data_IF_508574515596
#
_entry.id   IF_508574515596
#
_cell.length_a   1.000
_cell.length_b   1.000
_cell.length_c   1.000
_cell.angle_alpha   90.00
_cell.angle_beta   90.00
_cell.angle_gamma   90.00
#
_symmetry.space_group_name_H-M   'P 1'
#
loop_
_entity.id
_entity.type
_entity.pdbx_description
1 polymer ?
#
# COMPACT_ATOMS: atom_id res chain seq x y z
N UNK A 1 11.40 11.59 2.15
CA UNK A 1 10.39 12.45 2.17
C UNK A 1 10.53 13.67 0.84
N UNK A 2 9.93 13.30 -0.09
CA UNK A 2 9.77 14.45 -0.83
C UNK A 2 8.87 14.29 -2.35
N UNK A 3 7.91 13.03 -2.58
CA UNK A 3 6.97 13.15 -3.48
C UNK A 3 5.99 14.09 -2.71
N UNK A 4 5.68 14.48 -1.83
CA UNK A 4 4.72 15.51 -2.08
C UNK A 4 5.03 17.03 -2.32
N UNK A 5 6.40 17.26 -2.14
CA UNK A 5 7.05 18.56 -2.46
C UNK A 5 7.08 18.29 -4.28
N UNK A 6 7.12 17.49 -5.03
CA UNK A 6 7.17 17.33 -5.67
C UNK A 6 5.95 17.45 -6.79
N UNK A 7 4.89 16.61 -6.27
CA UNK A 7 3.37 16.75 -6.74
C UNK A 7 3.10 17.96 -6.34
N UNK A 8 2.93 18.82 -5.43
CA UNK A 8 2.37 20.46 -5.24
C UNK A 8 3.25 21.48 -6.14
N UNK A 9 4.56 20.94 -6.39
CA UNK A 9 5.21 21.57 -7.88
C UNK A 9 4.46 21.57 -9.01
N UNK A 10 4.83 20.25 -9.14
CA UNK A 10 3.64 19.38 -10.47
C UNK A 10 2.42 20.00 -10.54
N UNK A 11 1.63 20.11 -9.49
CA UNK A 11 0.61 20.50 -9.49
C UNK A 11 0.20 22.14 -10.03
N UNK A 12 1.13 22.94 -8.85
CA UNK A 12 1.04 24.03 -9.94
C UNK A 12 1.72 24.84 -10.86
N UNK A 13 2.42 23.54 -11.21
CA UNK A 13 2.88 23.97 -12.41
C UNK A 13 1.65 23.63 -13.60
N UNK A 14 0.74 22.61 -13.03
CA UNK A 14 -0.76 22.47 -14.10
C UNK A 14 -2.05 23.11 -13.87
N UNK A 15 -1.87 23.71 -12.92
CA UNK A 15 -2.53 24.97 -13.01
C UNK A 15 -2.35 26.09 -13.51
N UNK A 16 -0.90 26.39 -13.74
CA UNK A 16 -0.27 27.64 -13.98
C UNK A 16 -0.62 27.59 -15.86
N UNK A 17 -0.91 25.98 -16.12
CA UNK A 17 -0.93 26.26 -17.83
C UNK A 17 -2.19 25.59 -18.31
N UNK A 18 -3.12 24.62 -17.43
CA UNK A 18 -4.47 24.62 -17.84
C UNK A 18 -5.20 25.15 -16.30
N UNK A 19 -5.96 26.02 -15.80
CA UNK A 19 -6.85 26.22 -14.72
C UNK A 19 -7.78 24.90 -14.15
N UNK A 20 -8.15 24.42 -15.43
CA UNK A 20 -9.53 23.52 -15.38
C UNK A 20 -9.25 22.58 -14.17
N UNK A 21 -7.76 21.88 -13.90
CA UNK A 21 -7.61 20.88 -13.01
C UNK A 21 -7.43 21.75 -11.73
N UNK A 22 -8.62 21.84 -10.62
CA UNK A 22 -8.96 22.06 -9.74
C UNK A 22 -8.12 21.34 -8.57
N UNK A 23 -6.86 21.68 -8.03
CA UNK A 23 -6.42 21.03 -6.97
C UNK A 23 -6.20 22.38 -5.87
N UNK A 24 -6.87 22.51 -5.02
CA UNK A 24 -6.92 23.33 -3.91
C UNK A 24 -5.41 22.34 -2.84
N UNK A 25 -4.41 23.11 -2.82
CA UNK A 25 -3.26 22.71 -2.54
C UNK A 25 -2.97 23.03 -0.70
N UNK A 26 -4.45 24.06 -0.63
CA UNK A 26 -4.31 23.85 0.79
C UNK A 26 -4.86 22.88 1.47
N UNK A 27 -6.30 22.62 0.94
CA UNK A 27 -6.66 21.79 1.38
C UNK A 27 -6.19 19.81 1.46
N UNK A 28 -4.94 19.69 0.13
CA UNK A 28 -4.34 19.11 -0.23
C UNK A 28 -3.28 18.89 1.53
N UNK A 29 -3.08 20.05 1.88
CA UNK A 29 -1.76 20.31 3.12
C UNK A 29 -2.90 19.50 4.22
N UNK A 30 -3.85 20.10 4.27
CA UNK A 30 -4.31 19.80 5.80
C UNK A 30 -4.98 18.26 5.64
N UNK A 31 -5.51 17.32 4.23
CA UNK A 31 -5.58 16.33 4.54
C UNK A 31 -4.46 15.38 4.54
N UNK A 32 -3.12 15.84 4.44
CA UNK A 32 -1.65 15.11 4.65
C UNK A 32 -1.42 15.34 6.02
N UNK A 33 -1.85 16.68 6.91
CA UNK A 33 -1.33 16.56 7.84
C UNK A 33 -2.54 15.54 8.86
N UNK A 34 -3.52 16.04 8.61
CA UNK A 34 -5.01 15.05 9.29
C UNK A 34 -4.33 13.13 9.00
N UNK A 35 -3.75 13.11 7.72
CA UNK A 35 -2.93 11.60 7.82
C UNK A 35 -1.66 11.83 8.64
N UNK A 36 -1.00 12.50 8.29
CA UNK A 36 0.08 12.47 9.63
C UNK A 36 0.10 12.09 10.85
N UNK A 37 -1.20 12.66 11.52
CA UNK A 37 -1.88 12.83 12.92
C UNK A 37 -2.01 11.90 12.92
N UNK A 38 -2.98 11.09 11.82
CA UNK A 38 -4.00 9.42 11.81
C UNK A 38 -2.10 8.53 12.18
N UNK A 39 -1.07 8.71 11.46
CA UNK A 39 -0.43 8.06 11.53
C UNK A 39 0.50 8.96 12.76
N UNK A 40 0.47 9.02 13.58
CA UNK A 40 1.29 9.50 14.69
C UNK A 40 1.62 8.54 15.61
N UNK A 41 2.99 8.62 16.21
CA UNK A 41 3.64 7.63 16.89
C UNK A 41 2.87 7.01 18.30
N UNK A 42 2.20 7.78 18.94
CA UNK A 42 1.05 7.87 20.15
C UNK A 42 -0.27 7.15 19.68
N UNK A 43 -0.32 6.47 18.52
CA UNK A 43 -1.43 5.61 18.14
C UNK A 43 -1.61 4.52 18.22
N UNK A 44 -2.40 3.64 18.47
CA UNK A 44 -2.27 2.08 18.23
C UNK A 44 -2.41 1.39 17.19
N UNK A 45 -1.92 0.48 17.12
CA UNK A 45 -1.28 -0.67 15.87
C UNK A 45 -2.88 -0.37 14.75
N UNK A 46 -3.66 -0.88 16.05
CA UNK A 46 -5.26 -0.59 15.25
C UNK A 46 -6.10 0.43 15.16
N UNK A 47 -5.56 1.38 14.88
CA UNK A 47 -6.05 2.77 14.33
C UNK A 47 -5.02 3.56 13.58
N UNK A 48 -4.00 2.83 13.55
CA UNK A 48 -2.29 3.38 12.33
C UNK A 48 -2.51 3.25 11.46
N UNK A 49 -2.82 3.46 10.12
CA UNK A 49 -2.75 2.84 9.09
C UNK A 49 -1.62 2.38 8.59
N UNK A 50 -0.32 3.55 8.99
CA UNK A 50 1.35 3.30 8.85
C UNK A 50 1.43 2.40 9.79
N UNK A 51 1.53 1.76 10.62
CA UNK A 51 1.95 0.86 11.77
C UNK A 51 1.32 -0.07 11.08
N UNK A 52 -0.15 -0.40 10.67
CA UNK A 52 -0.49 -1.79 10.36
C UNK A 52 0.03 -1.99 8.32
N UNK A 53 0.37 -1.04 7.62
CA UNK A 53 1.27 -0.88 6.79
C UNK A 53 2.51 -1.49 6.70
N UNK A 54 3.56 -0.57 7.88
CA UNK A 54 4.33 -1.37 8.33
C UNK A 54 4.56 -3.09 8.52
N UNK A 55 3.56 -3.40 9.30
CA UNK A 55 3.46 -4.89 10.18
C UNK A 55 3.39 -5.67 8.81
N UNK A 56 2.37 -5.34 7.63
CA UNK A 56 2.30 -6.28 6.16
C UNK A 56 3.87 -6.58 6.02
N UNK A 57 4.55 -5.28 5.75
CA UNK A 57 5.76 -5.72 4.85
C UNK A 57 6.20 -6.27 6.24
N UNK A 58 6.52 -6.14 6.85
CA UNK A 58 7.46 -7.28 7.72
C UNK A 58 7.13 -8.25 7.70
N UNK A 59 8.62 -8.82 7.91
CA UNK A 59 8.82 -10.95 8.05
C UNK A 59 8.13 -11.74 6.33
N UNK A 60 7.84 -10.81 5.21
CA UNK A 60 7.57 -11.20 4.16
C UNK A 60 8.24 -10.75 3.06
N UNK A 61 8.35 -11.59 2.03
CA UNK A 61 9.00 -11.19 0.85
C UNK A 61 7.76 -10.28 -0.03
N UNK A 62 7.82 -8.98 -0.54
CA UNK A 62 6.70 -8.11 -0.97
C UNK A 62 6.90 -7.55 -2.15
N UNK A 63 5.98 -7.50 -2.72
CA UNK A 63 6.01 -6.34 -4.33
C UNK A 63 5.28 -5.62 -3.97
N UNK A 64 5.40 -4.00 -4.42
CA UNK A 64 4.49 -3.09 -4.63
C UNK A 64 3.62 -3.55 -6.34
N UNK A 65 2.29 -2.82 -6.07
CA UNK A 65 1.73 -3.17 -7.85
C UNK A 65 1.08 -2.18 -8.31
N UNK A 66 1.06 -1.55 -9.04
CA UNK A 66 0.54 0.02 -9.66
C UNK A 66 -0.27 -1.14 -10.98
N UNK A 67 -1.33 -0.62 -10.97
CA UNK A 67 -2.02 -0.79 -12.02
C UNK A 67 -1.82 0.13 -13.66
N UNK A 68 -2.60 1.73 -12.89
CA UNK A 68 -2.25 3.07 -13.92
C UNK A 68 -0.69 3.37 -13.86
N UNK A 69 -0.93 4.31 -14.52
CA UNK A 69 0.40 4.81 -14.53
C UNK A 69 0.64 6.05 -13.11
N UNK A 70 0.16 6.57 -12.10
CA UNK A 70 0.01 7.15 -11.54
C UNK A 70 0.11 6.03 -10.07
N UNK A 71 -0.53 5.15 -9.58
CA UNK A 71 -0.08 4.32 -8.96
C UNK A 71 1.07 3.32 -9.16
N UNK A 72 1.10 3.08 -10.35
CA UNK A 72 2.57 2.44 -10.75
C UNK A 72 4.09 3.27 -10.30
N UNK A 73 3.54 4.56 -10.60
CA UNK A 73 4.97 5.65 -10.22
C UNK A 73 4.85 5.52 -8.62
N UNK A 74 3.28 6.09 -7.46
CA UNK A 74 3.47 5.68 -6.60
C UNK A 74 4.10 4.07 -5.77
N UNK A 75 3.60 3.26 -6.31
CA UNK A 75 4.97 1.76 -5.90
C UNK A 75 5.95 2.07 -6.04
N UNK A 76 6.86 2.67 -7.07
CA UNK A 76 8.27 2.70 -7.46
C UNK A 76 8.86 3.94 -6.38
N UNK A 77 7.89 4.46 -5.68
CA UNK A 77 8.29 5.87 -4.86
C UNK A 77 8.05 4.75 -3.38
N UNK A 78 7.12 4.46 -2.73
CA UNK A 78 7.17 3.38 -1.73
C UNK A 78 8.45 2.28 -1.81
N UNK A 79 8.80 1.69 -3.44
CA UNK A 79 10.25 1.11 -2.94
C UNK A 79 10.99 1.68 -3.14
N UNK A 80 11.40 2.92 -3.46
CA UNK A 80 12.43 3.70 -2.95
C UNK A 80 12.39 4.11 -1.59
N UNK A 81 11.33 4.42 -1.03
CA UNK A 81 11.54 4.93 0.03
C UNK A 81 11.77 3.40 1.18
N UNK A 82 11.00 2.35 1.00
CA UNK A 82 11.12 1.05 1.99
C UNK A 82 13.28 0.83 1.98
N UNK A 83 13.54 0.82 0.69
CA UNK A 83 15.02 0.69 0.72
C UNK A 83 15.22 1.77 1.56
N UNK A 84 15.00 3.10 1.41
CA UNK A 84 16.36 3.98 1.66
C UNK A 84 16.22 4.15 3.37
N UNK A 85 14.86 4.16 3.86
CA UNK A 85 14.44 4.75 5.42
C UNK A 85 14.28 3.29 5.88
N UNK A 86 13.85 2.18 5.58
CA UNK A 86 13.44 0.96 6.44
C UNK A 86 14.58 0.23 6.03
N UNK A 87 15.75 0.18 5.03
CA UNK A 87 16.40 -0.86 4.43
C UNK A 87 15.65 -1.94 4.35
N UNK A 88 14.42 -2.23 3.31
CA UNK A 88 13.68 -3.35 2.61
C UNK A 88 13.73 -3.04 1.35
N UNK A 89 14.22 -4.14 0.75
CA UNK A 89 13.69 -4.46 -0.54
C UNK A 89 12.81 -4.99 -0.93
N UNK A 90 11.84 -3.97 -1.50
CA UNK A 90 10.44 -4.09 -1.84
C UNK A 90 10.37 -4.00 -3.70
N UNK A 91 10.33 -4.94 -4.45
CA UNK A 91 10.61 -4.54 -5.95
C UNK A 91 8.79 -3.69 -6.15
N UNK A 92 8.86 -2.79 -7.27
CA UNK A 92 7.89 -2.40 -7.63
C UNK A 92 7.84 -2.48 -9.01
N UNK A 93 6.26 -3.15 -9.83
CA UNK A 93 6.14 -3.31 -11.24
C UNK A 93 4.36 -3.15 -11.31
N UNK A 94 4.45 -3.35 -13.07
CA UNK A 94 2.89 -3.11 -13.41
C UNK A 94 1.75 -4.69 -12.38
N UNK A 95 0.70 -4.44 -12.25
CA UNK A 95 -0.16 -5.47 -11.65
C UNK A 95 -0.28 -6.70 -12.56
N UNK A 96 -0.41 -6.36 -13.68
CA UNK A 96 0.19 -7.52 -14.49
C UNK A 96 1.05 -8.79 -14.23
N UNK A 97 2.57 -7.97 -13.54
CA UNK A 97 3.33 -8.70 -14.00
C UNK A 97 3.46 -9.27 -12.60
N UNK A 98 2.95 -8.32 -11.61
CA UNK A 98 2.77 -9.23 -10.27
C UNK A 98 1.88 -10.02 -9.82
N UNK A 99 1.00 -10.31 -11.01
CA UNK A 99 0.26 -11.45 -10.87
C UNK A 99 0.83 -12.64 -11.80
N UNK A 100 1.47 -12.65 -12.77
CA UNK A 100 2.42 -13.22 -13.38
C UNK A 100 2.89 -13.66 -12.17
N UNK A 101 3.95 -12.85 -11.53
CA UNK A 101 5.03 -14.14 -10.60
C UNK A 101 3.94 -14.84 -9.50
N UNK A 102 3.02 -14.09 -8.90
CA UNK A 102 1.81 -14.94 -7.85
C UNK A 102 1.64 -16.50 -8.79
N UNK A 103 1.67 -16.43 -9.89
CA UNK A 103 0.98 -17.17 -10.56
C UNK A 103 2.06 -18.60 -10.82
N UNK A 104 3.28 -18.28 -11.06
CA UNK A 104 4.66 -18.64 -11.16
C UNK A 104 5.08 -19.31 -9.55
N UNK A 105 4.94 -18.29 -8.44
CA UNK A 105 5.49 -18.81 -7.50
C UNK A 105 4.65 -19.98 -6.78
N UNK A 106 2.93 -19.69 -7.46
CA UNK A 106 2.21 -21.21 -6.61
C UNK A 106 2.26 -22.04 -7.59
N UNK A 107 2.90 -22.55 -8.98
CA UNK A 107 3.11 -23.37 -9.50
C UNK A 107 4.45 -23.99 -9.13
N UNK A 108 5.34 -23.18 -8.61
CA UNK A 108 6.62 -23.80 -8.09
C UNK A 108 6.33 -24.48 -7.48
N UNK A 109 5.37 -24.11 -6.24
CA UNK A 109 5.25 -24.61 -4.85
C UNK A 109 3.95 -25.22 -4.52
N UNK A 110 3.75 -26.29 -5.72
CA UNK A 110 2.84 -27.36 -4.94
C UNK A 110 2.65 -28.61 -4.04
N UNK A 111 3.09 -27.73 -2.59
CA UNK A 111 2.26 -27.84 -1.49
C UNK A 111 1.10 -27.75 -1.56
N UNK A 112 0.41 -29.37 -1.31
CA UNK A 112 -0.96 -29.73 -1.06
C UNK A 112 -1.93 -28.63 -0.02
N UNK A 113 -2.80 -27.73 -0.10
CA UNK A 113 -3.05 -27.36 0.81
C UNK A 113 -3.40 -27.59 1.82
N UNK A 114 -3.28 -29.42 2.04
CA UNK A 114 -4.07 -29.74 3.15
C UNK A 114 -2.69 -30.37 3.96
N UNK A 115 -1.37 -30.27 3.42
CA UNK A 115 -0.05 -30.69 3.62
C UNK A 115 1.08 -29.31 4.30
N UNK A 116 0.16 -27.86 4.03
CA UNK A 116 0.73 -26.77 4.73
C UNK A 116 -0.06 -26.57 6.13
N UNK A 117 -0.96 -27.17 5.97
CA UNK A 117 -1.93 -27.49 7.18
C UNK A 117 -1.08 -28.00 8.41
N UNK A 118 -0.65 -29.16 8.02
CA UNK A 118 0.33 -30.03 8.83
C UNK A 118 1.57 -30.03 9.06
N UNK A 119 2.18 -28.87 8.00
CA UNK A 119 3.65 -28.73 8.03
C UNK A 119 4.10 -28.21 9.30
N UNK A 120 4.60 -28.82 10.23
CA UNK A 120 5.53 -28.36 11.80
C UNK A 120 6.78 -28.22 11.31
N UNK A 121 7.34 -26.23 11.71
CA UNK A 121 8.22 -25.89 11.19
C UNK A 121 9.75 -26.34 12.35
N UNK A 122 9.26 -27.99 12.78
CA UNK A 122 10.42 -28.16 14.04
C UNK A 122 10.80 -29.42 13.45
N UNK A 123 10.11 -29.82 12.99
CA UNK A 123 10.16 -31.01 12.04
C UNK A 123 10.20 -31.46 10.71
N UNK A 124 10.08 -30.53 9.85
CA UNK A 124 9.67 -30.19 8.41
C UNK A 124 10.79 -28.80 7.94
N UNK A 125 11.03 -27.97 8.92
CA UNK A 125 12.00 -27.05 8.53
C UNK A 125 10.83 -25.50 8.21
N UNK A 126 11.65 -24.42 8.10
CA UNK A 126 10.96 -23.13 7.59
C UNK A 126 10.46 -23.42 6.27
N UNK A 127 8.81 -22.80 6.02
CA UNK A 127 8.18 -23.00 5.10
C UNK A 127 8.90 -21.47 4.18
N UNK A 128 9.36 -21.86 2.63
CA UNK A 128 9.92 -20.67 2.00
C UNK A 128 8.34 -19.75 1.89
N UNK A 129 9.86 -18.32 2.04
CA UNK A 129 8.76 -17.24 2.29
C UNK A 129 7.81 -16.37 0.85
N UNK A 130 6.88 -16.82 0.99
CA UNK A 130 5.58 -16.48 0.57
C UNK A 130 5.53 -14.84 -0.44
N UNK A 131 5.24 -14.49 -1.57
CA UNK A 131 5.58 -13.10 -1.94
C UNK A 131 4.20 -12.67 -1.63
N UNK A 132 3.91 -11.83 -1.10
CA UNK A 132 3.22 -10.94 -1.25
C UNK A 132 3.10 -9.39 -2.12
N UNK A 133 1.35 -9.46 -2.61
CA UNK A 133 1.56 -8.32 -3.53
C UNK A 133 0.27 -7.44 -2.75
N UNK A 134 1.22 -5.89 -2.74
CA UNK A 134 0.27 -4.95 -2.17
C UNK A 134 0.47 -3.87 -3.69
N UNK A 135 -1.30 -4.41 -3.95
CA UNK A 135 -1.48 -3.16 -5.05
C UNK A 135 -2.16 -1.88 -4.37
N UNK A 136 -1.30 -0.84 -5.07
CA UNK A 136 -1.95 0.65 -4.49
C UNK A 136 -3.27 0.79 -5.58
N UNK A 137 -4.43 1.08 -5.42
CA UNK A 137 -5.10 1.17 -5.83
C UNK A 137 -6.23 2.65 -5.94
N UNK A 138 -6.28 3.40 -6.77
CA UNK A 138 -7.14 4.35 -6.83
C UNK A 138 -8.88 4.38 -6.44
N UNK A 139 -9.65 4.90 -6.01
CA UNK A 139 -10.94 4.22 -5.87
C UNK A 139 -11.86 3.50 -6.70
N UNK A 140 -11.64 4.64 -8.03
CA UNK A 140 -12.45 4.30 -9.43
C UNK A 140 -11.77 3.33 -9.95
N UNK A 141 -9.99 2.83 -9.83
CA UNK A 141 -9.73 1.38 -10.11
C UNK A 141 -10.00 0.39 -9.37
N UNK A 142 -10.28 0.60 -7.96
CA UNK A 142 -10.84 -0.41 -7.01
C UNK A 142 -11.52 -1.79 -7.47
N UNK A 143 -12.94 -1.21 -8.18
CA UNK A 143 -13.60 -2.54 -8.23
C UNK A 143 -13.18 -3.20 -9.34
N UNK A 144 -12.35 -3.19 -10.19
CA UNK A 144 -11.61 -3.54 -11.57
C UNK A 144 -10.44 -4.21 -11.34
N UNK A 145 -9.98 -3.73 -10.39
CA UNK A 145 -8.24 -4.24 -9.79
C UNK A 145 -9.11 -5.64 -8.74
N UNK A 146 -9.48 -5.76 -7.77
CA UNK A 146 -10.49 -5.92 -7.32
C UNK A 146 -10.93 -7.68 -8.25
N UNK A 147 -11.90 -7.77 -8.58
CA UNK A 147 -12.37 -8.28 -9.64
C UNK A 147 -11.30 -9.45 -10.14
N UNK A 148 -10.13 -8.35 -10.47
CA UNK A 148 -8.96 -9.43 -11.47
C UNK A 148 -7.89 -9.95 -10.17
N UNK A 149 -8.01 -9.07 -9.30
CA UNK A 149 -7.64 -10.30 -7.67
C UNK A 149 -7.97 -11.05 -7.20
N UNK A 150 -9.69 -11.53 -7.50
CA UNK A 150 -10.08 -12.26 -6.62
C UNK A 150 -9.97 -13.51 -6.36
N UNK A 151 -10.15 -14.38 -5.35
CA UNK A 151 -9.56 -15.45 -5.46
C UNK A 151 -7.81 -15.95 -5.43
N UNK A 152 -7.20 -14.56 -4.67
CA UNK A 152 -5.82 -14.78 -4.78
C UNK A 152 -5.57 -13.96 -3.13
N UNK A 153 -5.17 -14.67 -2.47
CA UNK A 153 -5.15 -14.53 -0.96
C UNK A 153 -3.91 -13.84 -0.63
N UNK A 154 -2.70 -13.70 -1.57
CA UNK A 154 -1.54 -13.16 -1.51
C UNK A 154 -1.66 -11.89 -1.74
N UNK A 155 -3.14 -11.07 -2.86
CA UNK A 155 -3.05 -10.01 -2.89
C UNK A 155 -3.54 -9.20 -2.26
N UNK A 156 -3.17 -7.83 -1.48
CA UNK A 156 -3.80 -6.85 -0.79
C UNK A 156 -3.75 -5.24 -1.33
N UNK A 157 -5.07 -4.71 -1.56
CA UNK A 157 -5.47 -3.74 -1.76
C UNK A 157 -5.10 -2.57 -1.00
N UNK A 158 -4.28 -1.98 -1.33
CA UNK A 158 -4.16 -0.58 -0.69
C UNK A 158 -4.67 0.34 -1.31
N UNK A 159 -5.90 1.06 -0.26
CA UNK A 159 -6.14 1.99 -0.70
C UNK A 159 -6.30 2.93 -0.22
N UNK A 160 -6.32 4.71 -0.11
CA UNK A 160 -6.31 5.79 0.69
C UNK A 160 -7.69 6.15 1.71
N UNK A 161 -8.64 5.18 0.83
CA UNK A 161 -9.40 5.17 2.44
C UNK A 161 -9.40 3.80 3.50
N UNK A 162 -8.60 3.21 3.24
CA UNK A 162 -8.44 2.08 4.29
C UNK A 162 -7.72 2.62 5.08
N UNK A 163 -8.95 2.83 5.97
CA UNK A 163 -8.65 3.18 7.76
C UNK A 163 -9.08 2.10 8.37
N UNK A 164 -8.27 2.09 9.30
CA UNK A 164 -9.04 0.76 10.28
C UNK A 164 -10.11 1.69 11.42
N UNK A 165 -10.79 1.59 10.98
CA UNK A 165 -12.51 2.09 11.90
C UNK A 165 -12.64 0.72 12.83
N UNK A 166 -11.66 0.76 13.86
CA UNK A 166 -12.37 -0.36 15.46
C UNK A 166 -11.56 -2.03 15.43
N UNK A 167 -12.04 -2.52 16.49
CA UNK A 167 -11.49 -4.03 16.30
C UNK A 167 -12.47 -4.53 15.85
N UNK A 168 -12.18 -4.95 14.56
CA UNK A 168 -13.05 -5.75 13.18
C UNK A 168 -13.01 -4.75 11.77
N UNK A 169 -12.40 -3.76 11.81
CA UNK A 169 -12.38 -3.00 10.77
C UNK A 169 -11.80 -4.04 9.67
N UNK A 170 -12.68 -4.52 8.62
CA UNK A 170 -12.48 -5.28 7.15
C UNK A 170 -11.01 -5.83 6.90
N UNK A 171 -10.61 -6.28 7.13
CA UNK A 171 -9.00 -7.30 6.45
C UNK A 171 -9.71 -7.45 5.21
N UNK A 172 -9.26 -7.08 4.55
CA UNK A 172 -9.48 -7.10 2.65
C UNK A 172 -10.31 -7.43 2.33
N UNK A 173 -11.46 -6.73 2.67
CA UNK A 173 -13.05 -7.24 2.15
C UNK A 173 -14.15 -6.24 2.02
N UNK A 174 -13.60 -4.97 2.38
CA UNK A 174 -15.08 -3.75 1.77
C UNK A 174 -13.86 -2.58 2.94
N UNK A 175 -13.98 -1.62 1.89
CA UNK A 175 -13.40 -0.55 2.79
C UNK A 175 -14.77 0.19 2.20
N UNK A 176 -14.92 0.65 4.25
CA UNK A 176 -16.00 1.48 4.26
C UNK A 176 -16.03 3.18 3.23
N UNK A 177 -16.41 3.60 2.77
CA UNK A 177 -16.11 4.79 2.42
C UNK A 177 -16.28 5.80 3.57
N UNK A 178 -15.13 6.90 3.08
CA UNK A 178 -15.66 7.95 4.47
C UNK A 178 -16.86 8.84 4.24
N UNK A 179 -17.05 9.56 5.03
CA UNK A 179 -18.44 10.23 4.89
C UNK A 179 -18.32 11.42 3.29
N UNK A 180 -17.42 11.40 2.95
CA UNK A 180 -17.47 12.72 2.22
C UNK A 180 -17.44 11.70 0.50
N UNK A 181 -17.41 10.74 0.31
CA UNK A 181 -16.71 9.84 -0.57
C UNK A 181 -15.44 10.24 -0.85
N UNK A 182 -15.04 9.52 -1.87
CA UNK A 182 -13.38 9.24 -2.37
C UNK A 182 -12.98 10.77 -2.71
N UNK A 183 -11.36 11.29 -1.77
CA UNK A 183 -10.88 12.65 -1.77
C UNK A 183 -10.49 12.46 -3.68
N UNK A 184 -10.41 13.34 -3.98
CA UNK A 184 -9.26 13.34 -5.61
C UNK A 184 -8.24 12.81 -5.70
N UNK A 185 -8.24 11.73 -6.89
CA UNK A 185 -7.03 11.21 -7.53
C UNK A 185 -5.79 11.47 -7.05
N UNK A 186 -5.51 13.04 -6.61
CA UNK A 186 -3.94 13.61 -6.20
C UNK A 186 -4.41 13.56 -5.14
N UNK A 187 -5.26 13.19 -4.68
CA UNK A 187 -5.12 13.42 -2.59
C UNK A 187 -5.16 12.43 -2.33
N UNK A 188 -5.44 10.71 -2.76
CA UNK A 188 -5.46 9.64 -2.34
C UNK A 188 -3.87 9.15 -2.82
N UNK A 189 -3.14 9.85 -3.66
CA UNK A 189 -2.04 9.50 -4.59
C UNK A 189 -1.03 10.16 -3.13
N UNK A 190 -1.45 11.29 -2.68
CA UNK A 190 -0.90 11.99 -1.57
C UNK A 190 -0.88 11.04 -0.26
N UNK A 191 -2.13 10.75 -0.20
CA UNK A 191 -1.84 9.95 1.21
C UNK A 191 -1.54 8.75 1.69
N UNK A 192 -1.37 8.35 0.64
CA UNK A 192 -0.96 6.77 0.56
C UNK A 192 0.45 7.01 0.34
N UNK A 193 1.34 8.06 -0.52
CA UNK A 193 2.86 8.20 -0.16
C UNK A 193 3.00 8.86 0.89
N UNK A 194 2.48 9.44 1.70
CA UNK A 194 2.50 9.96 3.44
C UNK A 194 2.36 8.55 4.03
N UNK A 195 1.67 7.57 4.07
CA UNK A 195 1.19 6.40 4.62
C UNK A 195 2.48 5.55 4.46
N UNK A 196 2.88 5.73 2.93
CA UNK A 196 3.98 4.36 2.86
C UNK A 196 5.64 5.32 3.78
N UNK A 197 5.77 6.99 3.32
CA UNK A 197 6.83 7.00 3.99
C UNK A 197 7.05 6.59 5.49
N UNK A 198 5.82 7.08 6.23
CA UNK A 198 5.71 6.91 8.03
C UNK A 198 5.89 5.18 7.99
N UNK A 199 5.11 4.31 7.08
CA UNK A 199 5.26 3.06 7.24
C UNK A 199 7.10 2.81 7.56
N UNK A 200 7.52 2.82 6.33
CA UNK A 200 9.07 2.93 6.51
C UNK A 200 9.65 3.37 7.67
N UNK A 201 9.84 4.31 8.24
CA UNK A 201 9.95 5.01 9.92
C UNK A 201 9.94 3.89 10.52
N UNK A 202 8.02 3.41 10.51
CA UNK A 202 8.28 2.31 11.76
C UNK A 202 8.68 1.11 11.77
N UNK A 203 8.85 0.62 10.21
CA UNK A 203 9.90 -0.58 10.02
C UNK A 203 11.24 -0.21 10.36
N UNK A 204 12.10 0.87 10.44
CA UNK A 204 13.17 1.18 10.61
C UNK A 204 13.19 1.39 12.15
N UNK A 205 11.89 2.10 13.13
CA UNK A 205 12.46 1.81 14.32
C UNK A 205 12.26 0.26 14.86
N UNK A 206 11.06 -0.33 14.16
CA UNK A 206 11.50 -2.01 15.10
C UNK A 206 12.53 -2.77 14.68
N UNK A 207 13.43 -2.53 13.73
CA UNK A 207 14.68 -3.44 13.84
C UNK A 207 15.53 -2.19 14.28
N UNK A 208 15.81 -1.33 14.79
CA UNK A 208 17.35 -0.91 15.25
C UNK A 208 17.21 -0.17 16.89
#
# INVERSE_FOLDING_TARGET
FGLCRYLAAGLAVMHALDPRPNVDLGLLADELDAEALRNSAARELFTNPAKLLAARVAERQVALAGDGAATLALARHGSSVLLRVANQVTPATGLADALVALHAAASDGIVDPDAALFHDEEIDGPLPPRLRVLAVVLADEQPGVAARTAGLDNVYLLAAEDVPDGPGGSAGYGVSPALGGPGSPEQQLAVLAVRLEMAAVYMRLVRG
#
